data_IF_442327677822
#
_entry.id   IF_442327677822
#
_cell.length_a   1.000
_cell.length_b   1.000
_cell.length_c   1.000
_cell.angle_alpha   90.00
_cell.angle_beta   90.00
_cell.angle_gamma   90.00
#
_symmetry.space_group_name_H-M   'P 1'
#
loop_
_entity.id
_entity.type
_entity.pdbx_description
1 polymer ?
#
# COMPACT_ATOMS: atom_id res chain seq x y z
N UNK A 1 2.26 -2.73 -1.02
CA UNK A 1 2.59 -2.25 0.35
C UNK A 1 2.15 -0.39 0.46
N UNK A 2 2.27 -0.11 1.59
CA UNK A 2 1.33 1.27 1.33
C UNK A 2 2.52 3.01 1.40
N UNK A 3 2.38 2.99 0.28
CA UNK A 3 3.38 3.97 -0.51
C UNK A 3 2.80 5.69 -0.12
N UNK A 4 3.81 6.03 0.09
CA UNK A 4 3.67 7.81 0.25
C UNK A 4 4.32 8.67 -0.75
N UNK A 5 5.58 9.36 -0.53
CA UNK A 5 6.35 9.58 -1.86
C UNK A 5 7.22 9.39 -2.25
N UNK A 6 7.34 7.84 -1.95
CA UNK A 6 8.85 6.74 -2.07
C UNK A 6 7.26 6.23 -3.55
N UNK A 7 8.10 5.96 -4.74
CA UNK A 7 7.70 5.51 -5.92
C UNK A 7 7.57 4.37 -5.81
N UNK A 8 6.43 3.57 -5.70
CA UNK A 8 6.54 2.07 -5.68
C UNK A 8 6.76 0.95 -7.01
N UNK A 9 6.98 1.59 -8.37
CA UNK A 9 7.44 1.24 -9.23
C UNK A 9 8.57 0.90 -9.23
N UNK A 10 9.82 2.15 -8.41
CA UNK A 10 10.82 1.95 -8.17
C UNK A 10 11.41 0.70 -6.69
N UNK A 11 10.35 1.29 -5.78
CA UNK A 11 11.07 0.52 -4.73
C UNK A 11 9.50 -0.57 -4.22
N UNK A 12 8.81 -1.04 -5.40
CA UNK A 12 8.04 -1.75 -5.19
C UNK A 12 8.51 -3.24 -4.57
N UNK A 13 7.41 -4.28 -4.11
CA UNK A 13 8.12 -5.41 -3.58
C UNK A 13 8.30 -6.37 -5.25
N UNK A 14 9.82 -7.32 -5.06
CA UNK A 14 10.31 -7.88 -6.23
C UNK A 14 9.58 -9.30 -5.81
N UNK A 15 8.92 -9.85 -6.64
CA UNK A 15 9.05 -11.73 -7.30
C UNK A 15 8.44 -11.69 -5.98
N UNK A 16 7.27 -11.00 -5.25
CA UNK A 16 6.37 -11.70 -4.07
C UNK A 16 4.65 -10.75 -4.52
N UNK A 17 3.93 -12.09 -4.32
CA UNK A 17 2.38 -11.43 -4.79
C UNK A 17 2.04 -10.32 -4.27
N UNK A 18 1.67 -9.07 -3.98
CA UNK A 18 1.43 -8.09 -3.70
C UNK A 18 0.49 -6.99 -4.28
N UNK A 19 -0.07 -6.30 -3.45
CA UNK A 19 -0.80 -5.13 -4.01
C UNK A 19 -0.35 -3.61 -3.43
N UNK A 20 -0.15 -2.40 -3.82
CA UNK A 20 0.30 -1.48 -3.72
C UNK A 20 -0.44 -0.26 -3.66
N UNK A 21 -1.08 0.49 -2.58
CA UNK A 21 -1.83 1.62 -2.48
C UNK A 21 -1.14 2.77 -2.23
N UNK A 22 -1.26 3.83 -3.32
CA UNK A 22 -0.63 5.05 -3.05
C UNK A 22 -2.12 6.49 -2.72
N UNK A 23 -1.78 7.33 -2.01
CA UNK A 23 -3.03 8.24 -2.25
C UNK A 23 -2.88 9.22 -2.93
N UNK A 24 -3.33 9.97 -3.88
CA UNK A 24 -3.29 10.31 -4.86
C UNK A 24 -2.49 11.38 -4.75
N UNK A 25 -1.49 11.44 -6.19
CA UNK A 25 -0.33 12.26 -6.48
C UNK A 25 -0.97 13.89 -6.58
N UNK A 26 -0.05 15.34 -6.73
CA UNK A 26 0.92 15.11 -5.48
C UNK A 26 -0.01 15.01 -4.18
N UNK A 27 0.90 15.40 -3.34
CA UNK A 27 0.89 14.88 -1.69
C UNK A 27 1.37 16.27 -0.88
N UNK A 28 0.37 17.24 -1.51
CA UNK A 28 0.97 18.69 -0.85
C UNK A 28 0.77 18.40 0.78
N UNK A 29 1.67 19.82 1.76
CA UNK A 29 1.36 19.70 3.07
C UNK A 29 -0.40 20.62 3.26
N UNK A 30 -0.88 19.62 3.08
CA UNK A 30 -2.16 20.28 3.75
C UNK A 30 -2.54 21.45 5.28
N UNK A 31 -1.53 21.47 5.92
CA UNK A 31 -1.54 22.30 7.47
C UNK A 31 -0.10 22.44 7.51
N UNK A 32 -0.33 23.76 7.09
CA UNK A 32 1.39 24.38 7.23
C UNK A 32 1.74 24.58 8.97
N UNK A 33 2.94 24.30 9.37
CA UNK A 33 3.35 23.92 10.45
C UNK A 33 2.80 22.64 11.57
N UNK A 34 2.00 22.08 10.81
CA UNK A 34 1.98 20.91 11.41
C UNK A 34 3.04 19.78 10.71
N UNK A 35 2.86 19.97 8.89
CA UNK A 35 3.41 18.95 8.13
C UNK A 35 4.88 19.79 7.49
N UNK A 36 5.68 19.13 7.36
CA UNK A 36 7.01 19.74 7.05
C UNK A 36 7.36 19.23 5.83
N UNK A 37 6.98 20.39 4.87
CA UNK A 37 7.00 20.08 3.44
C UNK A 37 7.75 19.65 2.92
N UNK A 38 9.32 19.56 3.51
CA UNK A 38 10.77 18.80 3.22
C UNK A 38 10.95 17.77 3.24
N UNK A 39 9.97 16.87 3.96
CA UNK A 39 10.32 16.29 4.91
C UNK A 39 9.56 15.05 4.52
N UNK A 40 9.51 13.55 3.78
CA UNK A 40 9.39 12.76 3.26
C UNK A 40 7.96 12.67 4.28
N UNK A 41 8.36 11.79 4.83
CA UNK A 41 7.72 11.17 6.21
C UNK A 41 6.67 12.35 7.11
N UNK A 42 7.33 13.59 6.94
CA UNK A 42 6.70 14.52 7.86
C UNK A 42 5.75 15.50 6.66
N UNK A 43 5.27 15.25 5.56
CA UNK A 43 4.15 15.27 5.00
C UNK A 43 3.28 14.03 5.11
N UNK A 44 3.03 13.16 5.87
CA UNK A 44 2.12 12.42 6.34
C UNK A 44 1.27 11.77 5.14
N UNK A 45 1.30 11.38 4.24
CA UNK A 45 1.30 11.42 3.20
C UNK A 45 0.32 9.73 2.92
N UNK A 46 0.97 8.67 3.40
CA UNK A 46 0.35 7.16 3.45
C UNK A 46 -1.04 7.61 4.78
N UNK A 47 -1.04 8.72 5.71
CA UNK A 47 -1.81 8.66 6.69
C UNK A 47 -3.14 8.76 5.49
N UNK A 48 -3.06 9.71 4.44
CA UNK A 48 -4.46 9.88 3.97
C UNK A 48 -5.10 8.52 3.15
N UNK A 49 -4.67 7.66 3.12
CA UNK A 49 -5.13 6.59 2.58
C UNK A 49 -6.31 5.89 3.34
N UNK A 50 -7.39 5.76 3.23
CA UNK A 50 -8.79 5.51 3.75
C UNK A 50 -8.49 3.72 4.18
N UNK A 51 -8.63 3.81 5.53
CA UNK A 51 -8.47 2.13 6.53
C UNK A 51 -9.42 1.16 5.45
N UNK A 52 -10.35 1.67 4.91
CA UNK A 52 -11.68 0.81 4.49
C UNK A 52 -10.99 0.44 3.00
N UNK A 53 -10.20 1.47 2.06
CA UNK A 53 -9.56 0.58 1.07
C UNK A 53 -8.37 -0.45 1.40
N UNK A 54 -7.53 0.06 2.59
CA UNK A 54 -6.34 -0.78 2.74
C UNK A 54 -7.08 -2.21 3.14
N UNK A 55 -8.26 -2.15 3.71
CA UNK A 55 -8.80 -3.96 4.36
C UNK A 55 -9.16 -4.25 3.26
N UNK A 56 -10.11 -3.42 2.21
CA UNK A 56 -10.85 -4.05 1.14
C UNK A 56 -9.63 -4.72 -0.15
N UNK A 57 -8.20 -4.05 -0.56
CA UNK A 57 -6.93 -4.59 -1.21
C UNK A 57 -6.46 -5.44 -0.19
N UNK A 58 -6.23 -5.69 0.80
CA UNK A 58 -5.63 -6.83 1.95
C UNK A 58 -6.21 -8.06 1.91
N UNK A 59 -7.80 -7.62 1.99
CA UNK A 59 -8.86 -8.96 2.26
C UNK A 59 -8.52 -9.45 0.54
N UNK A 60 -8.29 -8.91 -0.76
CA UNK A 60 -8.11 -8.89 -2.29
C UNK A 60 -6.81 -10.02 -2.13
N UNK A 61 -5.65 -9.31 -1.61
CA UNK A 61 -4.37 -10.07 -1.70
C UNK A 61 -4.55 -11.41 -1.34
N UNK A 62 -5.11 -11.68 0.13
CA UNK A 62 -5.52 -13.09 0.94
C UNK A 62 -6.34 -14.12 -0.22
N UNK A 63 -7.13 -13.55 -0.60
CA UNK A 63 -8.36 -14.01 -1.42
C UNK A 63 -7.37 -15.02 -2.42
N UNK A 64 -7.16 -13.98 -3.50
CA UNK A 64 -5.53 -14.26 -4.31
C UNK A 64 -4.89 -15.39 -4.30
N UNK A 65 -4.36 -15.37 -3.03
CA UNK A 65 -3.52 -15.93 -2.90
C UNK A 65 -3.77 -17.49 -2.11
N UNK A 66 -5.33 -17.41 -1.58
CA UNK A 66 -5.86 -18.83 -0.88
C UNK A 66 -6.29 -19.50 -2.10
N UNK A 67 -6.68 -18.87 -3.41
CA UNK A 67 -7.66 -19.28 -4.50
C UNK A 67 -6.04 -20.13 -5.14
N UNK A 68 -5.13 -19.55 -5.34
CA UNK A 68 -3.58 -20.06 -5.70
C UNK A 68 -3.23 -21.50 -5.28
N UNK A 69 -2.97 -21.39 -3.66
CA UNK A 69 -3.36 -22.37 -2.84
C UNK A 69 -3.72 -23.56 -3.47
N UNK A 70 -5.07 -23.23 -3.53
CA UNK A 70 -6.21 -24.28 -3.58
C UNK A 70 -6.06 -25.01 -5.23
N UNK A 71 -5.79 -24.23 -5.65
CA UNK A 71 -5.48 -24.62 -7.40
C UNK A 71 -4.56 -25.58 -7.87
N UNK A 72 -3.15 -25.27 -6.98
CA UNK A 72 -1.71 -25.85 -6.67
C UNK A 72 -1.52 -27.17 -6.52
N UNK A 73 -3.14 -27.65 -5.59
CA UNK A 73 -2.58 -29.12 -5.19
C UNK A 73 -2.23 -29.44 -4.09
N UNK A 74 -1.70 -28.55 -3.15
CA UNK A 74 -1.19 -28.36 -2.10
C UNK A 74 -2.50 -28.84 -0.47
N UNK A 75 -2.12 -30.19 -0.06
CA UNK A 75 -2.91 -30.40 1.11
C UNK A 75 -3.12 -29.49 1.93
N UNK A 76 -4.37 -29.22 2.51
CA UNK A 76 -4.08 -28.41 3.64
C UNK A 76 -3.76 -29.08 5.07
N UNK A 77 -2.61 -28.61 5.83
CA UNK A 77 -2.51 -29.38 6.80
C UNK A 77 -3.36 -29.34 8.02
#
# INVERSE_FOLDING_TARGET
GLYGLTSPEQWGPFGVPNRTLQPPMPCPCIAPGVCKENNAGGVYCVQRLQVADVAAVTLDLIGTEVQKSAHSGMPAA
#
